data_IF_877497124587
#
_entry.id   IF_877497124587
#
_cell.length_a   1.000
_cell.length_b   1.000
_cell.length_c   1.000
_cell.angle_alpha   90.00
_cell.angle_beta   90.00
_cell.angle_gamma   90.00
#
_symmetry.space_group_name_H-M   'P 1'
#
loop_
_entity.id
_entity.type
_entity.pdbx_description
1 polymer ?
#
# COMPACT_ATOMS: atom_id res chain seq x y z
N UNK A 1 22.10 -31.68 40.06
CA UNK A 1 20.55 -31.90 39.46
C UNK A 1 20.05 -31.31 39.13
N UNK A 2 20.34 -31.05 37.55
CA UNK A 2 19.91 -29.51 37.24
C UNK A 2 18.06 -29.87 36.47
N UNK A 3 17.10 -29.00 37.24
CA UNK A 3 16.02 -28.83 36.98
C UNK A 3 15.69 -28.45 35.49
N UNK A 4 14.83 -29.27 34.37
CA UNK A 4 14.65 -28.20 33.05
C UNK A 4 13.44 -27.29 32.99
N UNK A 5 13.77 -26.71 32.66
CA UNK A 5 12.99 -25.28 32.50
C UNK A 5 11.54 -25.46 31.31
N UNK A 6 10.86 -25.29 32.04
CA UNK A 6 9.19 -25.29 31.44
C UNK A 6 9.45 -24.50 30.45
N UNK A 7 9.94 -24.46 28.81
CA UNK A 7 9.63 -23.47 28.15
C UNK A 7 8.05 -22.94 28.07
N UNK A 8 7.51 -22.06 28.17
CA UNK A 8 6.35 -21.25 28.16
C UNK A 8 6.13 -21.34 26.83
N UNK A 9 5.22 -22.63 26.61
CA UNK A 9 4.42 -22.12 24.98
C UNK A 9 3.96 -20.94 25.05
N UNK A 10 4.13 -20.30 24.16
CA UNK A 10 3.51 -19.28 23.14
C UNK A 10 2.10 -19.36 23.37
N UNK A 11 1.11 -18.63 23.85
CA UNK A 11 -0.12 -19.23 23.45
C UNK A 11 -0.81 -19.79 22.28
N UNK A 12 -0.35 -20.73 22.28
CA UNK A 12 -1.13 -21.51 20.99
C UNK A 12 -2.31 -20.46 20.24
N UNK A 13 -2.20 -20.38 19.33
CA UNK A 13 -3.17 -19.32 18.32
C UNK A 13 -4.51 -19.93 18.41
N UNK A 14 -5.53 -19.66 18.47
CA UNK A 14 -7.04 -20.02 18.08
C UNK A 14 -6.91 -20.17 16.78
N UNK A 15 -7.03 -21.66 15.80
CA UNK A 15 -6.67 -21.82 14.93
C UNK A 15 -7.92 -20.39 13.36
N UNK A 16 -7.08 -19.74 13.42
CA UNK A 16 -8.05 -18.26 12.70
C UNK A 16 -8.38 -18.70 11.66
N UNK A 17 -9.53 -18.91 11.41
CA UNK A 17 -10.64 -19.26 10.24
C UNK A 17 -9.80 -18.96 8.85
N UNK A 18 -9.17 -20.23 8.35
CA UNK A 18 -8.74 -19.97 6.70
C UNK A 18 -9.09 -19.42 5.97
N UNK A 19 -10.69 -19.89 6.32
CA UNK A 19 -11.48 -19.04 4.72
C UNK A 19 -11.61 -17.21 4.84
N UNK A 20 -11.25 -16.73 6.19
CA UNK A 20 -11.19 -15.25 6.71
C UNK A 20 -10.24 -14.87 5.83
N UNK A 21 -8.67 -16.12 5.79
CA UNK A 21 -7.59 -15.18 5.08
C UNK A 21 -7.58 -15.04 3.78
N UNK A 22 -8.38 -16.33 3.00
CA UNK A 22 -8.99 -16.71 1.97
C UNK A 22 -9.26 -15.01 1.01
N UNK A 23 -10.32 -14.74 1.63
CA UNK A 23 -11.32 -13.78 1.35
C UNK A 23 -10.91 -12.25 1.73
N UNK A 24 -9.64 -12.65 2.83
CA UNK A 24 -8.43 -11.22 2.52
C UNK A 24 -7.81 -11.07 1.25
N UNK A 25 -6.89 -12.05 1.33
CA UNK A 25 -6.35 -12.41 -0.33
C UNK A 25 -7.18 -11.74 -1.14
N UNK A 26 -8.21 -12.48 -1.33
CA UNK A 26 -8.79 -11.61 -2.76
C UNK A 26 -8.71 -10.72 -2.32
N UNK A 27 -9.83 -9.86 -1.45
CA UNK A 27 -9.75 -8.09 -1.44
C UNK A 27 -8.51 -7.39 -1.39
N UNK A 28 -7.29 -7.75 -1.37
CA UNK A 28 -6.01 -7.65 -1.48
C UNK A 28 -5.80 -7.37 -2.70
N UNK A 29 -6.16 -8.76 -3.53
CA UNK A 29 -5.75 -8.56 -4.95
C UNK A 29 -6.89 -7.66 -5.85
N UNK A 30 -7.87 -7.47 -5.41
CA UNK A 30 -9.03 -6.60 -5.88
C UNK A 30 -8.62 -5.13 -5.96
N UNK A 31 -7.51 -5.21 -4.83
CA UNK A 31 -7.43 -3.56 -4.73
C UNK A 31 -5.88 -3.14 -5.49
N UNK A 32 -5.14 -4.69 -5.50
CA UNK A 32 -4.45 -4.58 -6.35
C UNK A 32 -4.22 -4.22 -8.22
N UNK A 33 -5.24 -5.01 -8.36
CA UNK A 33 -5.44 -5.20 -10.07
C UNK A 33 -6.56 -3.62 -10.36
N UNK A 34 -7.13 -3.02 -9.18
CA UNK A 34 -8.06 -1.57 -9.27
C UNK A 34 -6.84 -0.34 -9.35
N UNK A 35 -5.81 -0.66 -8.61
CA UNK A 35 -4.78 0.41 -8.37
C UNK A 35 -4.05 0.06 -10.19
N UNK A 36 -3.79 -0.52 -10.72
CA UNK A 36 -2.97 -1.17 -12.03
C UNK A 36 -4.04 -0.57 -12.79
N UNK A 37 -5.37 -0.66 -12.69
CA UNK A 37 -6.42 -0.04 -13.78
C UNK A 37 -6.01 1.39 -13.67
N UNK A 38 -6.53 2.09 -12.37
CA UNK A 38 -5.98 3.61 -12.00
C UNK A 38 -4.86 4.22 -12.58
N UNK A 39 -3.93 3.28 -12.33
CA UNK A 39 -2.50 3.78 -12.93
C UNK A 39 -2.73 3.76 -14.26
N UNK A 40 -3.40 3.03 -15.25
CA UNK A 40 -3.24 2.85 -16.42
C UNK A 40 -4.65 3.75 -17.55
N UNK A 41 -5.21 3.97 -16.64
CA UNK A 41 -6.08 5.55 -16.97
C UNK A 41 -5.41 6.86 -16.69
N UNK A 42 -4.47 7.12 -15.95
CA UNK A 42 -3.95 8.05 -15.82
C UNK A 42 -2.32 8.37 -16.98
N UNK A 43 -1.85 6.54 -16.88
CA UNK A 43 -0.70 6.78 -18.31
C UNK A 43 -1.23 7.13 -19.77
N UNK A 44 -2.91 6.67 -19.88
CA UNK A 44 -3.59 6.95 -21.10
C UNK A 44 -3.70 7.89 -21.34
N UNK A 45 -4.36 8.78 -20.43
CA UNK A 45 -4.67 10.24 -20.31
C UNK A 45 -3.54 11.02 -21.16
N UNK A 46 -2.04 10.69 -20.11
CA UNK A 46 -0.69 11.76 -19.91
C UNK A 46 -0.64 11.45 -21.51
N UNK A 47 -0.29 10.26 -22.00
CA UNK A 47 -0.02 9.90 -23.55
C UNK A 47 -0.42 10.15 -24.30
N UNK A 48 -2.14 10.92 -24.33
CA UNK A 48 -3.23 11.58 -25.12
C UNK A 48 -2.17 12.66 -25.11
N UNK A 49 -2.24 13.48 -24.42
CA UNK A 49 -1.77 14.97 -23.84
C UNK A 49 -0.65 15.49 -24.60
N UNK A 50 0.10 13.98 -24.81
CA UNK A 50 2.02 14.43 -24.62
C UNK A 50 1.59 14.40 -26.28
N UNK A 51 0.94 13.17 -27.02
CA UNK A 51 0.84 12.99 -27.99
C UNK A 51 0.22 13.95 -29.19
N UNK A 52 -0.47 14.93 -28.87
CA UNK A 52 -1.53 15.66 -29.18
C UNK A 52 -0.34 16.86 -28.93
N UNK A 53 0.81 17.92 -29.83
CA UNK A 53 1.09 19.12 -29.51
C UNK A 53 0.33 20.12 -29.67
N UNK A 54 -0.17 20.98 -28.95
CA UNK A 54 -1.30 21.87 -28.72
C UNK A 54 -0.38 23.21 -30.23
N UNK A 55 -1.00 23.89 -31.06
CA UNK A 55 -0.33 24.73 -31.79
C UNK A 55 -1.14 26.05 -31.79
N UNK A 56 -2.46 25.60 -31.99
CA UNK A 56 -3.79 27.12 -31.49
C UNK A 56 -4.03 26.87 -29.72
N UNK A 57 -4.85 28.48 -30.12
CA UNK A 57 -5.23 28.29 -28.47
C UNK A 57 -5.93 27.96 -27.93
N UNK A 58 -7.05 27.80 -29.09
CA UNK A 58 -7.90 26.22 -28.63
C UNK A 58 -7.66 25.23 -28.16
N UNK A 59 -6.95 24.31 -28.90
CA UNK A 59 -5.74 23.05 -28.60
C UNK A 59 -5.26 23.85 -27.04
N UNK A 60 -4.69 24.49 -27.10
CA UNK A 60 -4.03 24.50 -25.74
C UNK A 60 -4.84 24.93 -24.46
N UNK A 61 -6.63 25.30 -24.95
CA UNK A 61 -7.31 25.33 -23.55
C UNK A 61 -8.31 23.76 -23.45
N UNK A 62 -7.99 23.24 -24.66
CA UNK A 62 -8.12 22.01 -24.30
C UNK A 62 -7.62 20.68 -24.12
N UNK A 63 -6.11 21.18 -23.79
CA UNK A 63 -5.27 20.72 -23.19
C UNK A 63 -4.95 20.73 -21.95
N UNK A 64 -5.37 22.06 -21.21
CA UNK A 64 -5.74 22.57 -20.18
C UNK A 64 -6.96 21.73 -19.15
N UNK A 65 -7.87 21.64 -19.90
CA UNK A 65 -9.24 21.02 -19.52
C UNK A 65 -8.36 19.47 -19.13
N UNK A 66 -8.19 18.90 -19.98
CA UNK A 66 -7.87 17.67 -20.13
C UNK A 66 -6.73 16.91 -18.76
N UNK A 67 -5.75 18.07 -18.45
CA UNK A 67 -4.52 17.82 -17.31
C UNK A 67 -5.78 18.32 -16.33
N UNK A 68 -6.75 19.17 -16.13
CA UNK A 68 -7.45 19.08 -14.99
C UNK A 68 -8.19 18.10 -14.37
N UNK A 69 -8.65 17.63 -15.52
CA UNK A 69 -9.26 16.31 -15.34
C UNK A 69 -8.67 15.01 -14.72
N UNK A 70 -7.16 15.23 -15.45
CA UNK A 70 -6.16 13.97 -15.06
C UNK A 70 -5.80 14.43 -13.58
N UNK A 71 -5.64 15.80 -13.25
CA UNK A 71 -5.39 15.69 -11.56
C UNK A 71 -6.88 15.38 -10.48
N UNK A 72 -8.00 16.25 -11.20
CA UNK A 72 -9.00 15.76 -10.81
C UNK A 72 -9.12 14.13 -10.72
N UNK A 73 -9.00 13.05 -11.69
CA UNK A 73 -8.85 11.70 -11.45
C UNK A 73 -7.66 11.11 -10.29
N UNK A 74 -6.76 11.72 -10.45
CA UNK A 74 -5.99 11.57 -9.66
C UNK A 74 -5.90 11.58 -8.31
N UNK A 75 -6.40 12.39 -7.79
CA UNK A 75 -7.15 12.87 -6.74
C UNK A 75 -8.00 12.05 -6.23
N UNK A 76 -9.06 11.68 -6.97
CA UNK A 76 -10.08 10.73 -6.40
C UNK A 76 -9.51 9.35 -5.66
N UNK A 77 -8.36 8.92 -7.50
CA UNK A 77 -7.82 7.65 -6.92
C UNK A 77 -7.03 7.88 -5.50
N UNK A 78 -6.09 8.82 -5.16
CA UNK A 78 -5.27 9.13 -4.07
C UNK A 78 -6.11 9.32 -2.61
N UNK A 79 -7.56 9.68 -2.56
CA UNK A 79 -8.44 9.60 -1.78
C UNK A 79 -8.75 8.19 -1.48
N UNK A 80 -9.01 7.42 -2.74
CA UNK A 80 -9.71 6.08 -2.07
C UNK A 80 -8.54 5.06 -1.34
N UNK A 81 -7.42 5.45 -2.34
CA UNK A 81 -6.53 4.18 -1.95
C UNK A 81 -6.06 4.81 -0.28
N UNK A 82 -6.25 5.55 0.21
CA UNK A 82 -5.98 6.02 1.43
C UNK A 82 -7.11 5.53 2.50
N UNK A 83 -8.27 5.48 1.65
CA UNK A 83 -9.12 4.78 3.01
C UNK A 83 -8.84 3.27 3.16
N UNK A 84 -8.36 2.86 1.47
CA UNK A 84 -8.09 0.95 1.50
C UNK A 84 -7.07 0.96 2.53
N UNK A 85 -6.09 1.75 2.47
CA UNK A 85 -4.75 1.90 3.46
C UNK A 85 -5.02 1.79 4.77
N UNK A 86 -5.88 2.42 5.34
CA UNK A 86 -6.02 2.63 6.79
C UNK A 86 -6.85 1.18 6.98
N UNK A 87 -7.81 0.39 6.25
CA UNK A 87 -7.82 -1.20 6.53
C UNK A 87 -6.88 -1.95 6.15
N UNK A 88 -5.99 -2.26 5.40
CA UNK A 88 -4.71 -2.91 5.15
C UNK A 88 -4.25 -2.49 6.43
N UNK A 89 -3.83 -1.46 7.50
CA UNK A 89 -3.13 -1.25 8.65
C UNK A 89 -3.69 -1.72 9.36
N UNK A 90 -5.28 -1.85 10.06
CA UNK A 90 -5.86 -2.32 10.69
C UNK A 90 -5.62 -4.06 10.69
N UNK A 91 -5.54 -4.77 9.37
CA UNK A 91 -5.51 -6.04 8.76
C UNK A 91 -3.87 -6.40 9.81
N UNK A 92 -2.74 -5.86 8.81
CA UNK A 92 -1.84 -6.23 9.32
C UNK A 92 -1.48 -5.73 10.55
N UNK A 93 -1.85 -5.36 11.27
CA UNK A 93 -2.03 -5.17 12.80
C UNK A 93 -2.84 -6.53 13.65
N UNK A 94 -3.75 -7.23 12.95
CA UNK A 94 -4.88 -8.20 13.31
C UNK A 94 -3.46 -9.33 12.97
N UNK A 95 -3.01 -9.26 11.82
CA UNK A 95 -2.45 -9.98 11.57
C UNK A 95 -0.95 -10.79 12.58
N UNK A 96 -0.58 -9.74 12.82
CA UNK A 96 0.48 -9.81 13.70
C UNK A 96 0.41 -10.11 14.98
N UNK A 97 -0.88 -10.16 15.12
CA UNK A 97 -1.29 -11.53 16.66
C UNK A 97 -1.09 -9.89 17.95
N UNK A 98 -1.15 -8.59 17.58
CA UNK A 98 -1.03 -7.76 18.61
C UNK A 98 -2.63 -7.70 19.63
N UNK A 99 -2.29 -8.12 20.84
CA UNK A 99 -3.68 -7.95 21.64
C UNK A 99 -4.64 -7.25 21.54
N UNK A 100 -5.68 -6.71 21.06
CA UNK A 100 -6.65 -6.13 21.23
C UNK A 100 -6.76 -4.44 22.47
N UNK A 101 -5.42 -3.57 21.61
CA UNK A 101 -4.96 -2.62 22.69
C UNK A 101 -5.56 -1.98 21.48
N UNK A 102 -6.54 -1.07 22.03
CA UNK A 102 -6.19 0.47 21.70
C UNK A 102 -5.48 1.11 20.75
N UNK A 103 -5.19 1.07 19.46
CA UNK A 103 -4.01 1.76 19.20
C UNK A 103 -4.02 2.85 19.21
N UNK A 104 -3.26 4.05 20.27
CA UNK A 104 -2.62 4.82 20.43
C UNK A 104 -1.85 4.85 19.08
N UNK A 105 -2.15 6.29 18.88
CA UNK A 105 -1.43 7.25 18.06
C UNK A 105 0.09 7.29 18.01
N UNK A 106 0.64 6.75 18.97
CA UNK A 106 2.10 6.68 19.57
C UNK A 106 2.43 5.29 19.03
N UNK A 107 1.35 3.84 19.29
CA UNK A 107 1.99 2.95 18.77
C UNK A 107 1.91 2.51 17.23
N UNK A 108 0.89 3.08 16.48
CA UNK A 108 0.52 3.55 15.23
C UNK A 108 2.15 3.45 14.31
N UNK A 109 2.59 4.71 14.97
CA UNK A 109 3.63 5.92 14.53
C UNK A 109 4.83 4.80 14.77
N UNK A 110 5.31 3.79 15.73
CA UNK A 110 6.16 3.35 16.23
C UNK A 110 6.05 1.61 15.24
N UNK A 111 4.64 0.83 14.92
CA UNK A 111 4.75 -0.27 14.34
C UNK A 111 5.01 0.87 12.55
N UNK A 112 4.39 2.11 12.07
CA UNK A 112 5.02 2.29 11.01
C UNK A 112 6.55 2.59 10.90
N UNK A 113 6.66 3.29 11.88
CA UNK A 113 8.46 3.57 11.74
C UNK A 113 9.12 1.51 11.70
N UNK A 114 9.41 1.46 12.21
CA UNK A 114 9.48 -0.25 12.38
C UNK A 114 9.22 -0.42 10.92
N UNK A 115 8.00 -0.90 10.29
CA UNK A 115 7.76 -1.06 8.97
C UNK A 115 8.50 -0.29 8.07
N UNK A 116 8.93 0.86 8.27
CA UNK A 116 9.32 1.83 7.04
C UNK A 116 10.97 1.32 7.59
N UNK A 117 11.62 1.10 8.50
CA UNK A 117 12.71 0.72 8.88
C UNK A 117 13.34 -0.87 8.29
N UNK A 118 12.37 -1.74 8.03
CA UNK A 118 12.39 -2.96 7.59
C UNK A 118 12.73 -3.08 6.13
N UNK A 119 11.41 -1.65 5.85
CA UNK A 119 11.45 -1.54 4.40
C UNK A 119 12.62 -1.03 3.39
N UNK A 120 13.48 -0.57 4.51
CA UNK A 120 14.97 0.57 4.02
C UNK A 120 16.18 -0.12 4.57
N UNK A 121 15.75 -1.25 4.91
CA UNK A 121 17.06 -2.13 5.18
C UNK A 121 16.99 -2.98 4.30
N UNK A 122 15.79 -2.98 3.28
CA UNK A 122 15.30 -3.94 1.83
C UNK A 122 15.67 -2.89 0.66
N UNK A 123 15.63 -1.75 0.64
CA UNK A 123 16.24 -0.34 -0.18
C UNK A 123 17.75 -0.56 -0.19
N UNK A 124 18.29 -0.34 0.54
CA UNK A 124 19.58 -0.26 1.20
C UNK A 124 20.34 -1.89 0.51
N UNK A 125 19.61 -2.34 1.02
CA UNK A 125 20.94 -4.56 -0.18
C UNK A 125 20.04 -4.27 -1.22
N UNK A 126 18.87 -3.72 -1.56
CA UNK A 126 18.72 -3.22 -3.42
C UNK A 126 19.78 -2.96 -3.59
N UNK A 127 20.38 -1.23 -3.56
CA UNK A 127 21.05 -0.30 -3.74
C UNK A 127 22.32 -1.01 -3.66
N UNK A 128 22.97 -1.83 -2.97
CA UNK A 128 23.74 -1.98 -2.42
C UNK A 128 24.28 -3.91 -3.51
N UNK A 129 23.15 -3.85 -4.16
CA UNK A 129 23.10 -4.93 -5.08
C UNK A 129 23.26 -4.33 -6.57
N UNK A 130 22.95 -3.51 -6.85
CA UNK A 130 22.93 -2.31 -8.45
C UNK A 130 24.44 -1.74 -8.20
N UNK A 131 25.02 -1.45 -7.06
CA UNK A 131 27.03 -1.19 -7.45
C UNK A 131 27.79 -1.92 -8.16
N UNK A 132 27.58 -3.16 -8.40
CA UNK A 132 28.80 -4.38 -8.69
C UNK A 132 28.27 -4.82 -10.07
N UNK A 133 27.66 -4.09 -10.84
CA UNK A 133 27.78 -4.59 -11.81
C UNK A 133 28.53 -3.57 -12.95
#
# INVERSE_FOLDING_TARGET
MTKPTRKQQSPSRPPVDALRYEQLALAAFHLCDRQGQQLRHLITLATSIFRSPAVTVEERHEHRNLLELMIQIGENYHSTNRCDQELFTVLALDAKGLPNRQLTPGDAAAILADAAHGANGKLAAMDASWTKH
#
